data_IF_902035987435
#
_entry.id   IF_902035987435
#
_cell.length_a   1.000
_cell.length_b   1.000
_cell.length_c   1.000
_cell.angle_alpha   90.00
_cell.angle_beta   90.00
_cell.angle_gamma   90.00
#
_symmetry.space_group_name_H-M   'P 1'
#
loop_
_entity.id
_entity.type
_entity.pdbx_description
1 polymer ?
#
# COMPACT_ATOMS: atom_id res chain seq x y z
N UNK A 1 7.06 -19.54 -7.08
CA UNK A 1 8.05 -18.24 -7.28
C UNK A 1 6.78 -18.06 -8.47
N UNK A 2 6.33 -16.50 -8.51
CA UNK A 2 5.82 -16.01 -9.74
C UNK A 2 7.11 -15.67 -10.94
N UNK A 3 6.43 -16.41 -11.90
CA UNK A 3 7.42 -15.65 -12.92
C UNK A 3 7.34 -14.28 -13.27
N UNK A 4 8.56 -13.41 -13.50
CA UNK A 4 8.68 -12.65 -13.82
C UNK A 4 7.18 -11.47 -14.91
N UNK A 5 6.49 -12.71 -15.65
CA UNK A 5 5.23 -12.44 -16.39
C UNK A 5 3.85 -12.42 -15.60
N UNK A 6 4.35 -12.66 -14.68
CA UNK A 6 3.19 -12.69 -13.59
C UNK A 6 3.16 -11.38 -12.21
N UNK A 7 4.38 -10.18 -12.49
CA UNK A 7 4.28 -9.39 -12.19
C UNK A 7 3.47 -8.15 -12.22
N UNK A 8 2.67 -7.11 -11.90
CA UNK A 8 1.91 -5.96 -12.50
C UNK A 8 3.10 -4.99 -12.09
N UNK A 9 3.46 -4.09 -12.94
CA UNK A 9 4.53 -2.78 -12.93
C UNK A 9 3.34 -1.20 -12.59
N UNK A 10 4.31 -0.45 -11.49
CA UNK A 10 3.57 0.72 -10.82
C UNK A 10 4.31 1.83 -10.55
N UNK A 11 3.73 2.64 -10.83
CA UNK A 11 4.71 4.01 -10.50
C UNK A 11 4.11 4.64 -9.61
N UNK A 12 4.50 5.51 -8.35
CA UNK A 12 4.01 6.35 -7.47
C UNK A 12 4.49 7.49 -7.30
N UNK A 13 3.91 8.16 -6.39
CA UNK A 13 4.68 9.65 -6.26
C UNK A 13 4.29 10.01 -4.77
N UNK A 14 4.94 10.16 -3.46
CA UNK A 14 4.26 11.32 -2.24
C UNK A 14 4.27 12.16 -2.62
N UNK A 15 3.02 12.85 -2.35
CA UNK A 15 3.20 14.53 -2.04
C UNK A 15 2.61 14.83 -0.46
N UNK A 16 3.38 15.86 -0.34
CA UNK A 16 3.73 15.95 1.46
C UNK A 16 3.76 15.55 2.22
N UNK A 17 4.69 14.79 1.96
CA UNK A 17 5.30 13.60 3.15
C UNK A 17 5.87 13.87 4.13
N UNK A 18 5.78 13.85 5.11
CA UNK A 18 6.85 14.58 6.63
C UNK A 18 7.56 13.21 7.12
N UNK A 19 8.68 13.78 7.44
CA UNK A 19 9.95 12.54 8.16
C UNK A 19 8.90 11.74 9.20
N UNK A 20 8.32 12.16 10.16
CA UNK A 20 8.11 11.68 11.56
C UNK A 20 6.97 9.94 11.79
N UNK A 21 6.55 9.94 10.33
CA UNK A 21 5.77 8.46 10.23
C UNK A 21 5.32 8.94 8.44
N UNK A 22 6.50 8.04 7.90
CA UNK A 22 6.15 7.99 6.64
C UNK A 22 4.63 7.76 5.81
N UNK A 23 4.04 8.69 5.19
CA UNK A 23 2.91 8.38 4.81
C UNK A 23 3.02 6.95 4.02
N UNK A 24 2.26 6.27 3.63
CA UNK A 24 1.92 4.98 3.34
C UNK A 24 0.89 4.96 1.90
N UNK A 25 0.75 3.93 1.02
CA UNK A 25 -0.26 3.61 -0.11
C UNK A 25 -0.25 2.63 -0.02
N UNK A 26 -1.94 1.99 -0.78
CA UNK A 26 -2.44 0.73 -0.28
C UNK A 26 -2.18 0.64 -1.91
N UNK A 27 -1.32 -0.18 -2.87
CA UNK A 27 -1.18 -0.80 -4.13
C UNK A 27 -2.24 -1.96 -4.48
N UNK A 28 -3.29 -1.93 -4.99
CA UNK A 28 -4.32 -2.76 -5.23
C UNK A 28 -3.91 -3.44 -6.63
N UNK A 29 -3.26 -4.05 -6.82
CA UNK A 29 -4.13 -4.49 -8.35
C UNK A 29 -5.63 -4.92 -8.48
N UNK A 30 -6.84 -4.40 -9.18
CA UNK A 30 -8.14 -4.98 -9.73
C UNK A 30 -8.24 -5.09 -10.71
N UNK A 31 -9.19 -5.97 -10.86
CA UNK A 31 -10.18 -6.51 -11.95
C UNK A 31 -10.79 -5.49 -12.71
N UNK A 32 -11.73 -5.68 -13.47
CA UNK A 32 -12.44 -4.62 -14.41
C UNK A 32 -13.62 -4.68 -13.69
N UNK A 33 -14.30 -4.86 -12.17
CA UNK A 33 -15.20 -4.57 -10.84
C UNK A 33 -14.26 -4.00 -9.99
N UNK A 34 -13.49 -4.29 -10.00
CA UNK A 34 -12.61 -3.47 -9.46
C UNK A 34 -12.45 -4.06 -7.49
N UNK A 35 -12.78 -5.39 -7.85
CA UNK A 35 -12.04 -6.74 -6.95
C UNK A 35 -10.61 -6.50 -6.84
N UNK A 36 -10.29 -6.76 -5.91
CA UNK A 36 -8.89 -6.94 -5.43
C UNK A 36 -8.16 -8.05 -6.01
N UNK A 37 -7.20 -8.28 -6.76
CA UNK A 37 -6.63 -9.27 -6.72
C UNK A 37 -5.26 -9.61 -6.23
N UNK A 38 -4.67 -8.29 -5.59
CA UNK A 38 -3.31 -8.23 -4.71
C UNK A 38 -3.12 -7.03 -4.44
N UNK A 39 -2.86 -7.14 -3.10
CA UNK A 39 -2.12 -5.84 -2.46
C UNK A 39 -0.92 -5.22 -1.73
N UNK A 40 -0.25 -4.66 -1.94
CA UNK A 40 0.85 -4.12 -1.16
C UNK A 40 0.87 -3.16 -0.64
N UNK A 41 1.64 -2.47 0.27
CA UNK A 41 1.71 -1.38 1.15
C UNK A 41 3.63 -0.51 1.03
N UNK A 42 3.51 -0.07 -0.29
CA UNK A 42 4.83 0.96 -0.19
C UNK A 42 5.09 2.15 1.23
N UNK A 43 5.96 2.26 1.04
CA UNK A 43 6.16 3.38 2.81
C UNK A 43 6.98 4.58 2.34
N UNK A 44 6.50 5.73 2.33
CA UNK A 44 7.17 6.79 1.64
C UNK A 44 9.08 7.03 2.15
N UNK A 45 9.34 6.27 3.50
CA UNK A 45 10.97 5.96 3.47
C UNK A 45 11.54 5.28 2.97
N UNK A 46 11.08 4.03 1.80
CA UNK A 46 11.32 3.52 1.13
C UNK A 46 11.14 3.66 -0.69
N UNK A 47 10.79 4.70 -0.54
CA UNK A 47 10.55 5.68 -1.78
C UNK A 47 11.97 6.76 -1.72
N UNK A 48 12.88 6.36 -2.96
CA UNK A 48 14.17 7.55 -3.43
C UNK A 48 13.98 7.37 -4.75
N UNK A 49 13.67 8.52 -4.47
CA UNK A 49 13.69 9.27 -6.24
C UNK A 49 14.72 10.02 -7.06
N UNK A 50 14.97 10.24 -8.27
CA UNK A 50 16.16 11.18 -8.54
C UNK A 50 15.46 12.88 -7.63
N UNK A 51 16.39 14.02 -7.14
CA UNK A 51 16.89 14.52 -6.66
C UNK A 51 15.72 14.47 -4.91
N UNK A 52 15.87 13.97 -4.65
CA UNK A 52 14.93 13.52 -3.41
C UNK A 52 13.73 13.54 -3.36
N UNK A 53 12.81 13.56 -4.21
CA UNK A 53 11.58 12.93 -4.65
C UNK A 53 10.74 11.39 -3.81
N UNK A 54 10.33 11.42 -3.00
CA UNK A 54 9.56 10.36 -2.45
C UNK A 54 8.86 9.44 -3.60
N UNK A 55 9.41 9.51 -5.08
CA UNK A 55 8.94 8.33 -5.95
C UNK A 55 9.61 7.01 -5.95
N UNK A 56 8.27 5.75 -6.57
CA UNK A 56 9.12 4.71 -6.60
C UNK A 56 8.76 4.09 -7.32
N UNK A 57 9.54 2.64 -8.04
CA UNK A 57 8.93 1.82 -9.25
C UNK A 57 8.73 0.52 -8.66
N UNK A 58 7.73 0.10 -8.58
CA UNK A 58 7.15 -1.18 -8.03
C UNK A 58 6.40 -2.56 -8.46
N UNK A 59 6.88 -3.44 -8.44
CA UNK A 59 5.97 -4.47 -9.10
C UNK A 59 5.45 -5.28 -7.78
N UNK A 60 3.97 -5.56 -8.35
CA UNK A 60 3.11 -6.26 -7.40
C UNK A 60 2.64 -7.73 -8.21
N UNK A 61 3.29 -8.90 -7.32
CA UNK A 61 3.04 -10.03 -7.88
C UNK A 61 1.70 -10.42 -7.62
N UNK A 62 0.55 -11.13 -8.76
CA UNK A 62 -0.32 -11.38 -9.00
C UNK A 62 -0.20 -13.04 -8.97
N UNK A 63 -1.46 -13.48 -8.61
CA UNK A 63 -1.58 -15.01 -9.09
C UNK A 63 -1.99 -14.73 -10.11
N UNK A 64 -2.81 -14.04 -10.88
CA UNK A 64 -3.45 -13.99 -12.62
C UNK A 64 -3.49 -12.98 -13.18
N UNK A 65 -2.36 -12.60 -13.80
CA UNK A 65 -2.02 -11.02 -14.48
C UNK A 65 -3.11 -10.56 -15.23
N UNK A 66 -3.24 -11.70 -15.97
CA UNK A 66 -4.54 -11.18 -17.29
C UNK A 66 -5.64 -10.98 -16.52
N UNK A 67 -6.06 -10.83 -15.75
CA UNK A 67 -7.61 -10.31 -15.24
C UNK A 67 -7.12 -9.00 -14.02
N UNK A 68 -6.02 -8.72 -14.48
CA UNK A 68 -5.27 -7.28 -13.75
C UNK A 68 -6.33 -6.30 -14.99
N UNK A 69 -6.90 -5.31 -14.45
CA UNK A 69 -7.90 -4.15 -15.17
C UNK A 69 -7.00 -2.62 -14.74
N UNK A 70 -5.99 -3.02 -13.49
CA UNK A 70 -5.35 -1.72 -13.55
C UNK A 70 -5.02 -1.77 -11.75
N UNK A 71 -4.02 -0.74 -11.30
CA UNK A 71 -3.36 -0.53 -10.17
C UNK A 71 -4.15 0.02 -9.57
N UNK A 72 -4.58 -0.10 -8.27
CA UNK A 72 -4.96 1.43 -7.73
C UNK A 72 -4.21 1.71 -6.63
N UNK A 73 -4.03 2.76 -6.17
CA UNK A 73 -2.97 3.46 -5.18
C UNK A 73 -4.38 4.09 -4.09
N UNK A 74 -4.60 3.39 -3.00
CA UNK A 74 -5.55 4.30 -2.10
C UNK A 74 -4.86 4.60 -0.86
N UNK A 75 -4.79 5.95 -0.50
CA UNK A 75 -3.85 6.51 0.84
C UNK A 75 -3.85 5.83 1.96
N UNK A 76 -3.06 5.53 2.63
CA UNK A 76 -2.70 4.64 3.56
C UNK A 76 -2.66 5.52 4.87
N UNK A 77 -3.56 6.17 5.32
CA UNK A 77 -2.96 7.33 6.64
C UNK A 77 -2.39 6.59 8.03
N UNK A 78 -1.01 7.21 7.90
CA UNK A 78 -0.45 6.20 9.38
C UNK A 78 -0.56 7.83 10.58
N UNK A 79 -1.23 8.73 10.25
CA UNK A 79 -1.44 9.68 11.39
C UNK A 79 -1.90 8.68 12.57
N UNK A 80 -1.99 7.72 12.96
CA UNK A 80 -2.82 7.24 14.31
C UNK A 80 -1.89 7.61 15.59
N UNK A 81 -2.10 7.53 16.45
CA UNK A 81 -1.68 8.17 17.69
C UNK A 81 -1.46 6.51 17.89
N UNK A 82 0.23 6.06 18.15
CA UNK A 82 0.79 4.99 18.49
C UNK A 82 0.97 5.23 19.79
N UNK A 83 -0.10 4.91 20.48
CA UNK A 83 0.01 4.51 21.64
C UNK A 83 1.64 3.44 22.61
N UNK A 84 2.30 4.41 23.58
CA UNK A 84 3.14 3.82 24.01
C UNK A 84 3.13 3.01 24.89
N UNK A 85 4.05 1.81 25.18
CA UNK A 85 3.85 0.30 25.79
C UNK A 85 2.92 0.85 27.14
N UNK A 86 2.81 2.25 27.69
CA UNK A 86 2.73 3.09 28.91
C UNK A 86 1.68 2.99 28.60
N UNK A 87 0.63 3.02 27.47
CA UNK A 87 -0.72 3.28 27.27
C UNK A 87 -1.89 2.32 26.93
N UNK A 88 -1.46 0.71 27.17
CA UNK A 88 -2.71 -0.26 27.46
C UNK A 88 -3.56 -0.63 27.68
N UNK A 89 -4.46 0.20 27.47
CA UNK A 89 -6.11 -0.60 27.74
C UNK A 89 -5.81 -1.95 26.93
N UNK A 90 -5.90 -2.94 28.01
CA UNK A 90 -5.97 -4.58 27.51
C UNK A 90 -7.25 -4.62 26.77
N UNK A 91 -8.27 -4.15 26.00
CA UNK A 91 -8.84 -4.28 24.99
C UNK A 91 -8.12 -3.51 23.79
N UNK A 92 -7.93 -4.43 22.54
CA UNK A 92 -7.40 -3.44 21.18
C UNK A 92 -8.03 -2.77 20.11
N UNK A 93 -8.43 -1.24 20.97
CA UNK A 93 -9.22 -0.78 20.18
C UNK A 93 -8.62 0.30 19.98
N UNK A 94 -7.17 1.04 19.99
CA UNK A 94 -6.28 1.79 19.29
C UNK A 94 -6.76 2.03 17.93
N UNK A 95 -6.48 3.29 17.38
CA UNK A 95 -6.78 3.76 16.10
C UNK A 95 -5.47 2.78 15.34
N UNK A 96 -6.18 1.59 14.34
CA UNK A 96 -5.14 0.96 13.52
C UNK A 96 -5.04 1.84 12.79
N UNK A 97 -3.99 1.28 11.62
CA UNK A 97 -3.76 1.56 10.35
C UNK A 97 -4.59 0.62 9.44
N UNK A 98 -5.22 1.35 8.36
CA UNK A 98 -6.58 1.10 7.94
C UNK A 98 -5.57 -1.07 7.27
N UNK A 99 -6.20 -1.92 7.27
CA UNK A 99 -5.98 -3.50 6.86
C UNK A 99 -5.99 -2.99 5.45
N UNK A 100 -4.62 -3.30 4.33
CA UNK A 100 -5.00 -3.99 2.99
C UNK A 100 -6.11 -4.51 2.26
N UNK A 101 -6.48 -4.19 1.76
CA UNK A 101 -7.66 -4.77 1.09
C UNK A 101 -7.36 -6.08 0.66
N UNK A 102 -8.04 -7.05 1.51
CA UNK A 102 -7.61 -8.62 0.85
C UNK A 102 -8.22 -9.04 -0.73
N UNK A 103 -7.72 -10.16 -1.07
CA UNK A 103 -7.95 -10.78 -2.18
C UNK A 103 -9.52 -10.72 -2.02
N UNK A 104 -10.29 -10.19 -3.57
CA UNK A 104 -11.84 -10.35 -3.24
C UNK A 104 -12.44 -9.07 -2.68
N UNK A 105 -11.98 -8.36 -2.37
CA UNK A 105 -12.74 -7.13 -1.63
C UNK A 105 -12.69 -5.73 -3.01
N UNK A 106 -14.01 -4.95 -2.53
CA UNK A 106 -14.53 -4.53 -3.49
C UNK A 106 -13.88 -2.86 -3.29
N UNK A 107 -13.63 -2.27 -4.27
CA UNK A 107 -12.78 -1.01 -4.03
C UNK A 107 -13.31 0.01 -5.18
#
# INVERSE_FOLDING_TARGET
>A
MPSEGDRVHFHYRFDGADETSGPAVDACAVDERRAALGSQTPYSSEAFGPGGDRTGDEWLAVEHPGQVAGVLLIPNDQSYDRRTCEQDVKDGGGLHPPEPAGRGDRL
#
